data_IF_733108254525
#
_entry.id   IF_733108254525
#
_cell.length_a   1.000
_cell.length_b   1.000
_cell.length_c   1.000
_cell.angle_alpha   90.00
_cell.angle_beta   90.00
_cell.angle_gamma   90.00
#
_symmetry.space_group_name_H-M   'P 1'
#
loop_
_entity.id
_entity.type
_entity.pdbx_description
1 polymer ?
#
# COMPACT_ATOMS: atom_id res chain seq x y z
N UNK A 1 -6.14 -23.34 -22.96
CA UNK A 1 -4.93 -22.74 -21.95
C UNK A 1 -4.15 -21.32 -22.85
N UNK A 2 -5.07 -20.34 -21.85
CA UNK A 2 -4.02 -19.19 -22.65
C UNK A 2 -2.79 -19.37 -21.96
N UNK A 3 -1.52 -18.95 -22.97
CA UNK A 3 0.08 -18.72 -22.39
C UNK A 3 -0.38 -17.47 -21.96
N UNK A 4 0.73 -17.09 -20.55
CA UNK A 4 0.87 -16.16 -20.20
C UNK A 4 2.83 -16.07 -21.25
N UNK A 5 3.03 -14.44 -21.13
CA UNK A 5 4.15 -14.37 -21.60
C UNK A 5 5.25 -13.68 -20.54
N UNK A 6 6.43 -13.16 -20.78
CA UNK A 6 7.14 -12.66 -19.50
C UNK A 6 6.50 -11.25 -19.08
N UNK A 7 6.21 -10.41 -19.64
CA UNK A 7 5.49 -9.15 -19.92
C UNK A 7 3.74 -9.05 -19.43
N UNK A 8 3.20 -10.40 -19.43
CA UNK A 8 1.89 -10.17 -18.89
C UNK A 8 1.73 -9.77 -17.59
N UNK A 9 0.45 -8.80 -17.64
CA UNK A 9 0.25 -8.10 -16.40
C UNK A 9 -0.52 -9.30 -15.64
N UNK A 10 -0.28 -9.87 -14.16
CA UNK A 10 -0.97 -10.85 -13.41
C UNK A 10 -2.54 -10.08 -13.03
N UNK A 11 -3.31 -10.82 -13.51
CA UNK A 11 -5.13 -10.54 -13.02
C UNK A 11 -4.81 -10.05 -11.71
N UNK A 12 -5.52 -9.52 -11.22
CA UNK A 12 -5.88 -9.19 -9.68
C UNK A 12 -6.24 -10.31 -9.00
N UNK A 13 -5.98 -10.25 -7.82
CA UNK A 13 -6.14 -11.58 -6.75
C UNK A 13 -7.52 -11.57 -6.66
N UNK A 14 -8.24 -12.55 -6.58
CA UNK A 14 -9.95 -12.40 -6.50
C UNK A 14 -10.54 -11.81 -4.94
N UNK A 15 -8.75 -11.81 -3.81
CA UNK A 15 -9.09 -11.72 -2.32
C UNK A 15 -8.69 -10.02 -2.29
N UNK A 16 -8.50 -9.18 -3.18
CA UNK A 16 -7.97 -8.27 -2.90
C UNK A 16 -9.61 -7.47 -4.41
N UNK A 17 -9.51 -6.35 -3.31
CA UNK A 17 -11.34 -5.69 -3.85
C UNK A 17 -10.89 -3.95 -4.06
N UNK A 18 -10.46 -3.69 -4.63
CA UNK A 18 -10.54 -1.67 -4.74
C UNK A 18 -11.89 -0.96 -4.38
N UNK A 19 -11.87 -0.35 -3.42
CA UNK A 19 -13.03 0.49 -3.56
C UNK A 19 -12.93 2.15 -3.40
N UNK A 20 -13.61 2.71 -3.43
CA UNK A 20 -14.06 4.11 -3.29
C UNK A 20 -13.34 4.60 -2.20
N UNK A 21 -12.19 5.29 -2.24
CA UNK A 21 -12.10 6.03 -0.82
C UNK A 21 -13.16 7.67 -0.67
N UNK A 22 -12.53 8.15 0.40
CA UNK A 22 -12.84 9.66 0.90
C UNK A 22 -12.15 10.79 0.71
N UNK A 23 -11.08 10.40 -0.12
CA UNK A 23 -10.15 11.97 0.00
C UNK A 23 -10.24 12.85 -1.40
N UNK A 24 -11.09 11.89 -2.33
CA UNK A 24 -11.56 12.36 -3.39
C UNK A 24 -11.94 11.41 -4.59
N UNK A 25 -12.10 11.96 -5.77
CA UNK A 25 -12.75 10.88 -6.82
C UNK A 25 -11.68 10.07 -7.72
N UNK A 26 -10.49 10.26 -7.15
CA UNK A 26 -9.44 9.65 -7.86
C UNK A 26 -8.79 8.68 -6.79
N UNK A 27 -9.15 8.57 -5.23
CA UNK A 27 -8.65 7.98 -3.66
C UNK A 27 -9.27 6.87 -3.80
N UNK A 28 -8.48 5.70 -4.25
CA UNK A 28 -8.64 4.35 -4.13
C UNK A 28 -8.81 4.04 -2.66
N UNK A 29 -9.34 2.47 -1.84
CA UNK A 29 -8.65 2.02 -0.84
C UNK A 29 -8.88 0.46 -1.25
N UNK A 30 -7.58 0.13 -0.77
CA UNK A 30 -7.80 -1.70 -0.63
C UNK A 30 -8.39 -2.36 0.24
N UNK A 31 -9.53 -3.39 0.04
CA UNK A 31 -10.07 -4.37 0.66
C UNK A 31 -9.38 -5.59 0.07
N UNK A 32 -9.02 -6.32 1.58
CA UNK A 32 -8.12 -7.33 1.53
C UNK A 32 -9.41 -8.24 2.29
N UNK A 33 -9.76 -9.35 1.75
CA UNK A 33 -10.74 -10.58 1.89
C UNK A 33 -10.26 -11.76 2.35
N UNK A 34 -8.90 -12.01 2.23
CA UNK A 34 -8.28 -13.17 2.99
C UNK A 34 -8.31 -13.45 4.29
N UNK A 35 -7.19 -14.70 4.02
CA UNK A 35 -6.67 -14.64 5.84
C UNK A 35 -5.18 -14.52 5.47
N UNK A 36 -3.84 -15.38 5.44
CA UNK A 36 -2.97 -14.82 5.18
C UNK A 36 -2.52 -14.54 3.89
N UNK A 37 -1.97 -13.60 3.82
CA UNK A 37 -1.76 -12.68 2.19
C UNK A 37 -0.35 -13.51 1.47
N UNK A 38 -0.73 -13.87 0.28
CA UNK A 38 0.74 -14.99 -0.26
C UNK A 38 1.49 -13.60 -0.90
N UNK A 39 2.79 -13.29 -0.94
CA UNK A 39 3.68 -12.97 -1.78
C UNK A 39 3.07 -12.10 -2.56
N UNK A 40 2.46 -12.77 -3.92
CA UNK A 40 2.02 -12.28 -5.13
C UNK A 40 0.67 -10.80 -4.70
N UNK A 41 -0.25 -11.08 -3.65
CA UNK A 41 -0.87 -10.53 -3.32
C UNK A 41 -0.38 -9.44 -2.54
N UNK A 42 0.91 -9.39 -1.80
CA UNK A 42 1.36 -8.37 -1.15
C UNK A 42 2.12 -7.83 -2.69
N UNK A 43 2.78 -8.20 -3.41
CA UNK A 43 3.10 -7.34 -4.38
C UNK A 43 2.33 -6.51 -5.34
N UNK A 44 0.97 -7.13 -5.38
CA UNK A 44 -0.44 -6.65 -5.88
C UNK A 44 -0.47 -5.20 -5.13
N UNK A 45 -0.87 -5.36 -3.77
CA UNK A 45 -1.02 -4.28 -2.76
C UNK A 45 0.33 -3.27 -3.45
N UNK A 46 1.20 -3.65 -2.99
CA UNK A 46 2.67 -3.00 -3.05
C UNK A 46 2.32 -2.08 -4.18
N UNK A 47 1.93 -2.84 -5.57
CA UNK A 47 2.08 -2.18 -6.29
C UNK A 47 0.60 -0.85 -6.61
N UNK A 48 -0.28 -1.10 -6.34
CA UNK A 48 -1.67 -0.28 -6.11
C UNK A 48 -1.16 0.71 -5.21
N UNK A 49 -1.28 0.75 -4.09
CA UNK A 49 -0.99 1.61 -3.33
C UNK A 49 0.11 2.65 -3.59
N UNK A 50 1.42 2.32 -4.55
CA UNK A 50 2.31 3.51 -5.29
C UNK A 50 2.12 3.87 -6.39
N UNK A 51 0.70 3.29 -7.02
CA UNK A 51 0.25 4.00 -8.04
C UNK A 51 -0.70 5.02 -7.59
N UNK A 52 -1.72 4.73 -6.38
CA UNK A 52 -2.15 5.53 -5.93
C UNK A 52 -1.93 6.69 -5.35
N UNK A 53 -0.52 6.74 -4.66
CA UNK A 53 0.17 7.68 -3.83
C UNK A 53 0.10 8.46 -4.82
N UNK A 54 0.78 8.19 -5.76
CA UNK A 54 1.37 9.21 -7.16
C UNK A 54 0.39 9.93 -7.56
N UNK A 55 -0.95 9.32 -7.89
CA UNK A 55 -1.95 9.87 -8.49
C UNK A 55 -2.70 11.06 -7.73
N UNK A 56 -2.89 10.85 -6.58
CA UNK A 56 -3.27 11.56 -5.68
C UNK A 56 -2.46 12.46 -5.25
N UNK A 57 -1.25 12.49 -4.70
CA UNK A 57 -0.51 13.10 -4.38
C UNK A 57 0.50 13.56 -4.90
N UNK A 58 0.77 13.89 -6.43
CA UNK A 58 1.83 13.96 -7.71
C UNK A 58 2.89 14.43 -7.10
N UNK A 59 4.40 13.88 -7.49
CA UNK A 59 5.13 14.90 -6.80
C UNK A 59 5.17 16.89 -7.09
N UNK A 60 5.52 17.33 -5.80
CA UNK A 60 5.32 18.82 -6.00
C UNK A 60 5.95 19.57 -5.41
N UNK A 61 5.91 20.66 -4.87
CA UNK A 61 6.64 21.31 -4.24
C UNK A 61 6.57 21.21 -2.48
N UNK A 62 7.38 20.29 -1.96
CA UNK A 62 6.91 20.15 -0.40
C UNK A 62 5.75 18.93 -0.18
N UNK A 63 5.90 18.18 -1.76
CA UNK A 63 5.07 16.70 -1.26
C UNK A 63 6.17 15.57 -2.66
N UNK A 64 6.53 14.64 -1.32
CA UNK A 64 7.38 13.58 -2.34
C UNK A 64 6.70 12.55 -3.07
N UNK A 65 5.17 12.34 -2.87
CA UNK A 65 4.86 11.72 -3.56
C UNK A 65 4.62 10.05 -3.38
N UNK A 66 4.31 9.28 -4.14
CA UNK A 66 4.89 7.42 -4.22
C UNK A 66 6.12 7.87 -3.24
N UNK A 67 6.97 8.70 -4.05
CA UNK A 67 8.52 8.32 -3.04
C UNK A 67 8.21 8.37 -1.61
N UNK A 68 7.85 8.94 -0.79
CA UNK A 68 7.30 9.33 0.38
C UNK A 68 6.58 7.53 0.81
N UNK A 69 6.36 6.87 0.01
CA UNK A 69 5.51 5.43 0.58
C UNK A 69 6.60 4.53 0.11
N UNK A 70 7.51 4.80 -1.31
CA UNK A 70 8.30 4.06 -1.23
C UNK A 70 9.53 3.69 -0.15
N UNK A 71 9.95 5.03 0.50
CA UNK A 71 10.83 5.05 1.15
C UNK A 71 10.44 4.58 3.09
N UNK A 72 9.08 4.56 3.26
CA UNK A 72 8.21 3.98 4.15
C UNK A 72 8.58 2.66 4.39
N UNK A 73 8.85 1.81 2.86
CA UNK A 73 8.45 0.57 2.78
C UNK A 73 10.38 0.22 3.00
N UNK A 74 10.59 0.71 2.16
CA UNK A 74 12.28 0.45 2.34
C UNK A 74 13.35 0.70 4.13
N UNK A 75 12.87 1.31 4.65
CA UNK A 75 12.88 1.71 6.14
C UNK A 75 12.33 0.85 6.91
N UNK A 76 10.90 0.27 6.64
CA UNK A 76 10.25 -1.11 7.22
C UNK A 76 11.06 -2.59 7.33
N UNK A 77 11.20 -2.68 6.01
CA UNK A 77 11.95 -3.68 5.20
C UNK A 77 12.97 -3.90 6.39
N UNK A 78 14.42 -2.96 6.28
CA UNK A 78 15.19 -3.12 6.85
C UNK A 78 14.90 -3.18 8.37
N UNK A 79 14.21 -2.63 8.98
CA UNK A 79 14.49 -2.44 10.96
C UNK A 79 13.58 -4.15 10.89
N UNK A 80 12.54 -4.42 10.13
CA UNK A 80 11.98 -5.34 10.48
C UNK A 80 10.81 -4.83 11.36
N UNK A 81 10.85 -3.52 11.59
CA UNK A 81 9.14 -3.51 12.38
C UNK A 81 9.16 -1.66 12.18
N UNK A 82 7.42 -1.83 12.67
CA UNK A 82 7.11 -0.27 12.62
C UNK A 82 6.96 0.20 13.90
N UNK A 83 8.24 1.58 14.32
CA UNK A 83 7.88 2.58 15.32
C UNK A 83 7.41 3.97 15.03
N UNK A 84 7.09 3.88 16.62
CA UNK A 84 6.77 5.39 16.86
C UNK A 84 7.09 6.70 16.33
N UNK A 85 8.78 6.67 15.96
CA UNK A 85 9.91 7.56 15.37
C UNK A 85 9.28 7.57 13.90
N UNK A 86 8.98 6.37 13.26
CA UNK A 86 8.57 5.91 11.67
C UNK A 86 7.16 6.82 11.63
N UNK A 87 6.01 6.55 12.73
CA UNK A 87 4.89 7.02 12.64
C UNK A 87 4.80 8.51 12.32
N UNK A 88 5.77 9.35 13.55
CA UNK A 88 5.82 10.67 13.74
C UNK A 88 6.29 11.36 12.27
N UNK A 89 7.44 10.55 11.76
CA UNK A 89 8.27 10.78 10.06
C UNK A 89 7.63 10.96 8.90
N UNK A 90 6.68 9.49 9.15
CA UNK A 90 5.73 9.81 7.55
C UNK A 90 4.13 9.81 8.38
N UNK A 91 4.07 10.90 9.29
CA UNK A 91 2.91 11.19 10.15
C UNK A 91 1.17 9.92 9.43
N UNK A 92 1.90 9.05 9.97
CA UNK A 92 1.18 7.72 10.58
C UNK A 92 -0.10 8.18 11.32
N UNK A 93 -0.79 7.27 11.44
CA UNK A 93 -2.11 7.53 12.48
C UNK A 93 -1.71 6.59 13.02
N UNK A 94 -1.04 6.15 14.15
CA UNK A 94 -1.04 5.05 15.37
C UNK A 94 -2.67 4.59 16.12
N UNK A 95 -2.82 3.39 15.83
CA UNK A 95 -3.98 2.91 16.57
C UNK A 95 -3.93 3.37 17.52
N UNK A 96 -5.76 3.99 18.36
CA UNK A 96 -5.45 4.17 19.69
C UNK A 96 -5.80 3.29 20.86
N UNK A 97 -5.72 2.21 20.31
CA UNK A 97 -6.30 0.99 21.36
C UNK A 97 -5.25 -0.36 20.70
N UNK A 98 -4.07 -0.76 21.39
CA UNK A 98 -3.10 -2.23 21.25
C UNK A 98 -4.39 -3.42 20.90
N UNK A 99 -5.34 -3.03 21.60
CA UNK A 99 -6.13 -4.52 22.39
C UNK A 99 -6.59 -5.38 20.94
N UNK A 100 -6.41 -5.16 19.78
CA UNK A 100 -6.63 -5.45 18.51
C UNK A 100 -5.55 -6.92 18.11
N UNK A 101 -4.78 -7.27 18.57
CA UNK A 101 -4.09 -8.42 18.44
C UNK A 101 -3.59 -9.37 19.51
N UNK A 102 -4.75 -9.12 20.64
CA UNK A 102 -4.97 -10.13 21.39
C UNK A 102 -6.00 -11.39 21.17
#
# INVERSE_FOLDING_TARGET
MTKYTENDEVPPSPSIEIISGKFGPEDEVILWHGRMPTLLEIGQIVAHVLQNDERIWPRSEGYDGGERWRNYLIETLFRGKVTFAMCKKYRLRVPRNPSFFS
#
